data_IF_203247381567
#
_entry.id   IF_203247381567
#
_cell.length_a   1.000
_cell.length_b   1.000
_cell.length_c   1.000
_cell.angle_alpha   90.00
_cell.angle_beta   90.00
_cell.angle_gamma   90.00
#
_symmetry.space_group_name_H-M   'P 1'
#
loop_
_entity.id
_entity.type
_entity.pdbx_description
1 polymer ?
#
# COMPACT_ATOMS: atom_id res chain seq x y z
N UNK A 1 -9.53 69.02 -14.46
CA UNK A 1 -8.11 68.32 -14.69
C UNK A 1 -7.97 67.76 -13.36
N UNK A 2 -7.60 66.62 -13.20
CA UNK A 2 -8.10 65.37 -12.36
C UNK A 2 -6.23 65.22 -12.80
N UNK A 3 -5.52 66.22 -11.03
CA UNK A 3 -4.28 66.02 -11.02
C UNK A 3 -3.67 64.29 -11.15
N UNK A 4 -2.63 64.69 -11.61
CA UNK A 4 -1.60 62.90 -11.82
C UNK A 4 -1.34 62.42 -10.78
N UNK A 5 -1.25 62.90 -9.25
CA UNK A 5 -0.89 62.66 -8.19
C UNK A 5 -1.85 61.55 -7.17
N UNK A 6 -2.90 61.62 -7.76
CA UNK A 6 -3.76 60.45 -7.38
C UNK A 6 -3.66 59.25 -7.71
N UNK A 7 -3.08 58.92 -8.63
CA UNK A 7 -3.42 57.63 -9.36
C UNK A 7 -1.91 56.97 -8.94
N UNK A 8 -0.72 57.13 -8.38
CA UNK A 8 -0.15 56.58 -8.28
C UNK A 8 -0.13 55.80 -6.57
N UNK A 9 -1.57 56.24 -5.77
CA UNK A 9 -1.85 55.58 -4.46
C UNK A 9 -2.16 54.62 -4.68
N UNK A 10 -3.41 54.96 -5.71
CA UNK A 10 -4.27 53.15 -6.13
C UNK A 10 -3.66 51.87 -6.88
N UNK A 11 -2.61 52.44 -7.07
CA UNK A 11 -2.04 51.03 -7.34
C UNK A 11 -1.20 50.36 -6.22
N UNK A 12 -0.51 51.11 -5.74
CA UNK A 12 -0.10 50.24 -4.35
C UNK A 12 -0.70 49.59 -3.67
N UNK A 13 -2.14 49.73 -3.78
CA UNK A 13 -3.50 48.80 -3.11
C UNK A 13 -4.02 47.67 -2.97
N UNK A 14 -3.52 47.90 -4.56
CA UNK A 14 -4.16 46.38 -5.16
C UNK A 14 -2.91 45.44 -4.57
N UNK A 15 -1.36 45.58 -4.23
CA UNK A 15 -0.21 44.25 -4.15
C UNK A 15 -0.46 43.72 -2.94
N UNK A 16 -0.69 43.99 -2.02
CA UNK A 16 -1.07 44.20 -0.51
C UNK A 16 -2.40 42.96 0.02
N UNK A 17 -2.78 42.23 -1.12
CA UNK A 17 -3.82 41.23 -0.32
C UNK A 17 -4.00 39.28 -1.28
N UNK A 18 -2.28 39.33 -1.88
CA UNK A 18 -2.06 37.50 -1.76
C UNK A 18 -1.47 37.45 -0.83
N UNK A 19 -2.28 37.12 0.12
CA UNK A 19 -1.94 35.94 1.65
C UNK A 19 -2.50 34.63 0.46
N UNK A 20 -0.84 34.41 -0.04
CA UNK A 20 -0.33 32.73 0.34
C UNK A 20 -0.84 31.99 1.37
N UNK A 21 -2.29 31.71 1.11
CA UNK A 21 -2.56 30.46 2.41
C UNK A 21 -1.33 29.36 1.87
N UNK A 22 -0.80 29.12 3.12
CA UNK A 22 -0.03 27.60 2.96
C UNK A 22 -0.89 26.41 2.25
N UNK A 23 -0.70 26.44 1.10
CA UNK A 23 -1.32 24.84 1.00
C UNK A 23 -0.40 23.60 2.12
N UNK A 24 -0.98 23.74 3.59
CA UNK A 24 -1.16 22.88 4.40
C UNK A 24 -1.61 21.38 3.70
N UNK A 25 -0.74 20.70 2.44
CA UNK A 25 -0.65 19.76 2.24
C UNK A 25 -1.20 18.57 3.85
N UNK A 26 -2.71 18.05 3.15
CA UNK A 26 -3.33 17.52 4.61
C UNK A 26 -2.43 16.55 4.74
N UNK A 27 -1.83 16.37 6.12
CA UNK A 27 -1.57 14.87 6.25
C UNK A 27 -1.79 13.96 6.18
N UNK A 28 -1.81 12.92 5.28
CA UNK A 28 -2.37 11.61 5.33
C UNK A 28 -2.37 10.86 6.18
N UNK A 29 -3.90 10.71 7.35
CA UNK A 29 -3.56 10.10 8.61
C UNK A 29 -3.36 8.62 8.13
N UNK A 30 -2.65 7.56 8.91
CA UNK A 30 -2.70 6.18 8.94
C UNK A 30 -3.75 5.78 8.32
N UNK A 31 -4.60 6.41 9.04
CA UNK A 31 -6.05 5.60 8.63
C UNK A 31 -6.55 4.98 7.20
N UNK A 32 -6.13 6.86 6.77
CA UNK A 32 -6.70 7.49 5.56
C UNK A 32 -6.16 6.59 4.25
N UNK A 33 -4.36 5.79 4.71
CA UNK A 33 -3.83 4.74 4.03
C UNK A 33 -4.46 3.59 3.97
N UNK A 34 -4.49 2.69 5.15
CA UNK A 34 -5.56 1.56 5.31
C UNK A 34 -7.06 1.68 4.61
N UNK A 35 -7.82 2.80 4.83
CA UNK A 35 -9.22 2.97 4.21
C UNK A 35 -9.13 3.27 2.47
N UNK A 36 -7.69 3.56 2.00
CA UNK A 36 -7.52 4.26 0.58
C UNK A 36 -6.85 2.43 0.09
N UNK A 37 -6.58 1.87 0.70
CA UNK A 37 -5.63 0.40 0.30
C UNK A 37 -6.84 -0.09 0.12
N UNK A 38 -7.33 -0.76 1.39
CA UNK A 38 -9.17 -1.21 1.56
C UNK A 38 -10.22 -0.62 0.06
N UNK A 39 -10.51 0.18 0.38
CA UNK A 39 -11.04 0.71 -0.84
C UNK A 39 -10.46 0.32 -2.76
N UNK A 40 -9.28 0.53 -2.47
CA UNK A 40 -8.25 0.35 -3.81
C UNK A 40 -9.11 -1.49 -4.80
N UNK A 41 -8.50 -2.07 -3.35
CA UNK A 41 -8.49 -3.61 -3.35
C UNK A 41 -10.10 -4.48 -3.50
N UNK A 42 -10.77 -3.78 -2.64
CA UNK A 42 -12.05 -3.95 -2.95
C UNK A 42 -12.89 -3.64 -4.18
N UNK A 43 -12.42 -2.49 -4.61
CA UNK A 43 -13.23 -2.02 -6.05
C UNK A 43 -12.48 -3.07 -6.98
N UNK A 44 -12.03 -3.84 -7.08
CA UNK A 44 -11.01 -4.77 -8.25
C UNK A 44 -12.03 -5.45 -8.57
N UNK A 45 -12.48 -6.00 -10.18
CA UNK A 45 -13.10 -6.29 -10.83
C UNK A 45 -12.62 -7.69 -10.65
N UNK A 46 -13.35 -8.67 -10.78
CA UNK A 46 -12.27 -10.24 -10.37
C UNK A 46 -13.04 -11.08 -11.23
N UNK A 47 -14.03 -10.64 -12.07
CA UNK A 47 -14.88 -11.60 -12.80
C UNK A 47 -14.08 -12.02 -13.94
N UNK A 48 -14.50 -13.63 -14.23
CA UNK A 48 -13.69 -14.22 -15.57
C UNK A 48 -13.30 -13.67 -16.74
N UNK A 49 -14.07 -12.74 -17.15
CA UNK A 49 -13.98 -11.74 -18.05
C UNK A 49 -14.18 -10.41 -18.33
N UNK A 50 -13.06 -9.68 -18.04
CA UNK A 50 -13.45 -8.23 -17.93
C UNK A 50 -13.31 -7.97 -19.43
N UNK A 51 -13.61 -6.10 -19.37
CA UNK A 51 -13.56 -5.90 -20.64
C UNK A 51 -11.86 -4.84 -20.99
N UNK A 52 -11.53 -4.23 -21.54
CA UNK A 52 -10.39 -3.17 -21.79
C UNK A 52 -10.50 -2.39 -21.21
N UNK A 53 -11.67 -1.79 -20.72
CA UNK A 53 -11.71 -0.89 -19.59
C UNK A 53 -11.93 -1.53 -18.45
N UNK A 54 -12.14 -1.89 -17.97
CA UNK A 54 -12.12 -2.70 -16.53
C UNK A 54 -10.89 -3.27 -15.98
N UNK A 55 -9.75 -3.86 -17.34
CA UNK A 55 -8.23 -3.99 -16.90
C UNK A 55 -7.70 -2.95 -16.67
N UNK A 56 -8.02 -1.63 -17.33
CA UNK A 56 -7.15 -0.52 -17.18
C UNK A 56 -7.56 0.11 -15.90
N UNK A 57 -9.26 -0.14 -15.46
CA UNK A 57 -9.27 0.66 -14.07
C UNK A 57 -8.99 -1.06 -12.97
N UNK A 58 -8.79 -1.59 -13.01
CA UNK A 58 -8.31 -2.64 -12.22
C UNK A 58 -6.40 -2.53 -12.17
N UNK A 59 -5.52 -1.76 -13.01
CA UNK A 59 -4.27 -1.24 -13.17
C UNK A 59 -4.08 0.20 -12.02
N UNK A 60 -5.24 0.69 -12.18
CA UNK A 60 -4.87 2.04 -11.75
C UNK A 60 -5.25 1.77 -10.14
N UNK A 61 -6.14 0.84 -9.80
CA UNK A 61 -6.52 0.33 -8.77
C UNK A 61 -5.11 0.05 -7.98
N UNK A 62 -5.02 -1.32 -8.54
CA UNK A 62 -3.84 -2.17 -8.07
C UNK A 62 -2.37 -1.15 -7.94
N UNK A 63 -1.90 -0.06 -8.98
CA UNK A 63 -0.70 0.11 -8.70
C UNK A 63 -1.25 1.28 -7.47
N UNK A 64 -2.35 1.82 -7.92
CA UNK A 64 -2.54 2.67 -6.42
C UNK A 64 -2.52 1.96 -4.83
N UNK A 65 -3.55 1.04 -4.80
CA UNK A 65 -2.57 -0.02 -3.66
C UNK A 65 -1.65 -0.34 -3.43
N UNK A 66 -0.52 -0.93 -4.50
CA UNK A 66 1.01 -0.90 -4.66
C UNK A 66 1.93 0.19 -3.67
N UNK A 67 1.24 1.57 -4.42
CA UNK A 67 1.88 2.75 -3.95
C UNK A 67 1.84 2.98 -2.40
N UNK A 68 0.91 2.55 -1.74
CA UNK A 68 0.84 2.32 -0.51
C UNK A 68 1.40 1.82 0.68
N UNK A 69 2.09 0.40 -0.53
CA UNK A 69 3.08 -0.35 0.76
C UNK A 69 4.58 0.04 0.46
N UNK A 70 4.93 -0.10 1.68
CA UNK A 70 6.71 0.25 1.33
C UNK A 70 7.09 -1.36 1.08
N UNK A 71 7.08 -1.61 0.07
CA UNK A 71 7.78 -2.32 -0.72
C UNK A 71 9.19 -3.10 -0.79
N UNK A 72 10.03 -2.18 -0.32
CA UNK A 72 11.23 -2.51 -0.11
C UNK A 72 11.94 -2.66 1.36
N UNK A 73 10.82 -2.08 2.44
CA UNK A 73 10.93 -2.47 3.79
C UNK A 73 9.80 -3.71 4.03
N UNK A 74 9.03 -4.12 3.64
CA UNK A 74 8.39 -5.86 3.33
C UNK A 74 9.12 -6.90 2.74
N UNK A 75 10.19 -6.32 1.54
CA UNK A 75 10.79 -7.06 0.43
C UNK A 75 12.06 -7.30 1.62
N UNK A 76 12.97 -6.41 2.15
CA UNK A 76 13.75 -6.63 3.01
C UNK A 76 13.46 -7.57 4.61
N UNK A 77 12.30 -7.33 4.89
CA UNK A 77 11.74 -7.96 6.30
C UNK A 77 11.73 -9.60 5.83
N UNK A 78 10.97 -9.63 4.98
CA UNK A 78 10.68 -10.93 4.30
C UNK A 78 11.78 -11.68 3.89
N UNK A 79 12.71 -11.55 3.35
CA UNK A 79 14.37 -12.12 3.30
C UNK A 79 15.06 -12.00 4.34
N UNK A 80 14.70 -11.01 5.02
CA UNK A 80 15.43 -11.21 6.32
C UNK A 80 16.93 -11.44 6.13
N UNK A 81 18.07 -12.18 6.91
CA UNK A 81 19.25 -12.20 6.66
C UNK A 81 19.78 -13.06 5.37
N UNK A 82 18.72 -13.18 4.44
CA UNK A 82 19.25 -13.55 3.15
C UNK A 82 19.17 -12.28 2.15
N UNK A 83 19.07 -10.89 2.74
CA UNK A 83 18.49 -9.92 2.09
C UNK A 83 19.87 -9.34 1.10
N UNK A 84 20.60 -9.00 2.54
CA UNK A 84 21.86 -9.03 2.25
C UNK A 84 23.30 -9.54 1.71
N UNK A 85 22.42 -10.66 1.65
CA UNK A 85 23.34 -11.46 0.72
C UNK A 85 23.11 -11.43 -0.64
N UNK A 86 22.01 -10.36 -0.97
CA UNK A 86 21.82 -10.30 -2.28
C UNK A 86 22.21 -9.03 -3.62
N UNK A 87 22.67 -8.91 -4.24
CA UNK A 87 22.98 -7.54 -5.22
C UNK A 87 21.90 -7.16 -5.26
N UNK A 88 22.27 -5.43 -5.71
CA UNK A 88 21.16 -4.58 -5.45
C UNK A 88 20.08 -5.37 -7.13
N UNK A 89 20.83 -5.67 -8.12
CA UNK A 89 20.06 -5.94 -8.64
C UNK A 89 19.12 -7.42 -8.51
N UNK A 90 19.65 -8.72 -7.89
CA UNK A 90 18.50 -9.28 -7.41
C UNK A 90 17.48 -8.92 -6.05
N UNK A 91 18.05 -7.90 -5.54
CA UNK A 91 17.09 -7.32 -4.70
C UNK A 91 15.78 -6.36 -5.15
N UNK A 92 16.10 -5.86 -6.60
CA UNK A 92 15.16 -4.98 -7.45
C UNK A 92 14.42 -5.80 -7.69
N UNK A 93 14.72 -7.17 -8.45
CA UNK A 93 13.99 -8.43 -8.80
C UNK A 93 13.06 -9.06 -8.21
N UNK A 94 13.48 -9.10 -6.89
CA UNK A 94 12.52 -9.80 -5.34
C UNK A 94 11.53 -8.76 -5.58
N UNK A 95 11.78 -7.69 -5.46
CA UNK A 95 10.71 -6.07 -5.11
C UNK A 95 9.65 -6.36 -6.13
N UNK A 96 10.29 -6.60 -7.77
CA UNK A 96 9.50 -6.37 -8.43
C UNK A 96 8.58 -7.36 -8.77
N UNK A 97 8.78 -9.11 -8.86
CA UNK A 97 8.51 -10.10 -8.43
C UNK A 97 7.40 -10.59 -7.28
N UNK A 98 7.41 -9.85 -6.13
CA UNK A 98 6.51 -9.43 -5.30
C UNK A 98 5.43 -8.65 -5.52
N UNK A 99 5.75 -7.40 -5.99
CA UNK A 99 5.07 -6.48 -6.12
C UNK A 99 3.73 -6.68 -7.45
N UNK A 100 4.69 -7.93 -8.07
CA UNK A 100 3.25 -8.49 -9.26
C UNK A 100 2.41 -9.36 -9.09
N UNK A 101 2.99 -10.12 -7.52
CA UNK A 101 2.25 -11.11 -6.62
C UNK A 101 1.31 -10.30 -5.98
N UNK A 102 1.84 -9.20 -5.24
CA UNK A 102 0.43 -8.33 -4.99
C UNK A 102 -0.50 -8.58 -6.01
N UNK A 103 -0.79 -7.32 -6.45
CA UNK A 103 -1.35 -7.20 -8.26
C UNK A 103 -1.87 -8.33 -8.41
N UNK A 104 -1.84 -9.13 -8.81
CA UNK A 104 -2.00 -10.42 -8.97
C UNK A 104 -2.63 -11.40 -8.42
N UNK A 105 -2.62 -11.37 -7.40
CA UNK A 105 -2.78 -12.64 -6.18
C UNK A 105 -3.42 -11.89 -5.26
N UNK A 106 -2.30 -11.35 -4.32
CA UNK A 106 -2.93 -10.63 -2.92
C UNK A 106 -4.01 -9.89 -2.87
N UNK A 107 -3.98 -8.73 -3.70
CA UNK A 107 -4.79 -7.86 -3.78
C UNK A 107 -6.21 -8.48 -4.47
N UNK A 108 -6.35 -9.00 -5.37
CA UNK A 108 -7.76 -9.78 -6.23
C UNK A 108 -8.26 -10.71 -4.83
N UNK A 109 -7.43 -11.71 -3.98
CA UNK A 109 -8.26 -12.27 -2.98
C UNK A 109 -8.42 -11.60 -1.76
N UNK A 110 -7.61 -10.35 -1.44
CA UNK A 110 -7.46 -9.58 -0.15
C UNK A 110 -9.24 -8.81 -0.50
N UNK A 111 -9.37 -8.42 -2.01
CA UNK A 111 -10.42 -7.87 -2.48
C UNK A 111 -11.89 -8.23 -1.97
N UNK A 112 -12.23 -9.65 -2.65
CA UNK A 112 -13.18 -10.40 -2.56
C UNK A 112 -13.35 -10.82 -1.35
N UNK A 113 -12.00 -10.97 -0.32
CA UNK A 113 -12.23 -11.17 0.94
C UNK A 113 -13.12 -9.66 2.03
N UNK A 114 -12.51 -8.84 1.64
CA UNK A 114 -13.33 -7.59 2.21
C UNK A 114 -14.58 -6.93 1.75
N UNK A 115 -14.74 -7.24 0.18
CA UNK A 115 -16.45 -7.03 -0.13
C UNK A 115 -16.98 -7.19 0.43
N UNK A 116 -17.17 -8.44 0.93
CA UNK A 116 -18.87 -9.29 1.75
C UNK A 116 -19.06 -8.59 3.15
N UNK A 117 -17.84 -7.64 3.84
CA UNK A 117 -17.28 -7.78 5.50
C UNK A 117 -18.04 -6.59 5.43
N UNK A 118 -18.47 -6.69 6.86
CA UNK A 118 -18.47 -5.08 7.94
C UNK A 118 -17.01 -4.64 7.74
N UNK A 119 -16.76 -3.53 8.03
CA UNK A 119 -15.48 -2.94 8.52
C UNK A 119 -15.86 -1.75 9.29
N UNK A 120 -15.16 -2.50 10.74
CA UNK A 120 -15.18 -1.83 12.12
C UNK A 120 -13.86 -0.83 12.65
N UNK A 121 -13.50 0.32 12.11
CA UNK A 121 -12.49 0.83 12.52
C UNK A 121 -12.18 1.35 14.00
N UNK A 122 -10.88 0.54 14.98
CA UNK A 122 -10.77 1.17 16.07
C UNK A 122 -9.83 2.44 15.92
N UNK A 123 -9.52 2.20 17.17
CA UNK A 123 -8.41 3.58 17.72
C UNK A 123 -7.49 3.30 17.29
N UNK A 124 -6.96 4.06 16.27
CA UNK A 124 -5.37 4.61 15.26
C UNK A 124 -4.28 4.54 16.74
N UNK A 125 -3.41 4.26 16.63
CA UNK A 125 -2.43 4.28 17.63
C UNK A 125 -0.89 5.04 16.90
N UNK A 126 -0.20 6.05 17.42
CA UNK A 126 0.60 6.50 16.47
C UNK A 126 1.77 6.76 17.55
N UNK A 127 3.25 6.48 17.52
CA UNK A 127 4.35 6.01 18.11
C UNK A 127 5.15 6.85 16.99
N UNK A 128 5.58 8.19 17.22
CA UNK A 128 6.48 8.73 16.39
C UNK A 128 6.35 8.01 14.87
N UNK A 129 7.48 7.42 14.04
CA UNK A 129 7.31 7.13 12.43
C UNK A 129 6.60 5.73 12.48
N UNK A 130 5.86 5.37 13.23
CA UNK A 130 5.28 3.82 13.46
C UNK A 130 3.42 4.19 14.24
N UNK A 131 2.65 3.61 13.05
CA UNK A 131 1.08 3.40 13.51
C UNK A 131 0.91 1.85 13.23
N UNK A 132 -0.07 1.79 14.08
CA UNK A 132 -0.94 0.45 14.03
C UNK A 132 -2.56 0.86 14.08
N UNK A 133 -3.41 0.51 12.57
CA UNK A 133 -4.34 0.86 12.38
C UNK A 133 -5.37 -0.34 12.43
N UNK A 134 -5.80 -0.76 14.35
CA UNK A 134 -7.47 -1.62 14.00
C UNK A 134 -8.47 -2.16 13.29
N UNK A 135 -8.27 -3.12 12.77
CA UNK A 135 -9.64 -3.22 12.04
C UNK A 135 -10.74 -4.98 12.42
N UNK A 136 -12.06 -4.83 13.11
CA UNK A 136 -12.18 -5.88 13.34
C UNK A 136 -13.20 -5.87 11.69
N UNK A 137 -13.52 -7.12 11.36
CA UNK A 137 -13.91 -7.40 10.34
C UNK A 137 -15.16 -8.35 10.70
N UNK A 138 -16.65 -8.45 10.46
CA UNK A 138 -17.81 -9.51 10.80
C UNK A 138 -17.92 -10.35 9.86
N UNK A 139 -17.06 -11.60 9.91
CA UNK A 139 -17.90 -12.51 8.79
C UNK A 139 -19.30 -13.46 9.43
N UNK A 140 -20.16 -13.81 8.96
CA UNK A 140 -21.47 -14.49 8.85
C UNK A 140 -20.62 -15.97 9.49
N UNK A 141 -19.82 -16.79 9.64
CA UNK A 141 -19.37 -17.62 9.72
C UNK A 141 -18.92 -18.03 10.83
N UNK A 142 -17.19 -17.20 10.85
CA UNK A 142 -16.32 -17.18 11.36
C UNK A 142 -16.50 -16.24 12.70
N UNK A 143 -17.31 -15.52 12.31
CA UNK A 143 -17.39 -14.22 14.00
C UNK A 143 -16.85 -13.25 13.50
N UNK A 144 -16.03 -12.74 14.68
CA UNK A 144 -15.28 -11.56 14.63
C UNK A 144 -13.74 -11.68 14.33
N UNK A 145 -13.09 -11.20 13.20
CA UNK A 145 -11.77 -11.38 12.74
C UNK A 145 -10.89 -10.15 13.31
N UNK A 146 -10.05 -9.89 13.60
CA UNK A 146 -9.06 -9.20 14.11
C UNK A 146 -7.47 -8.67 12.93
N UNK A 147 -8.05 -7.42 12.78
CA UNK A 147 -7.00 -7.33 11.54
C UNK A 147 -6.00 -6.18 12.03
N UNK A 148 -4.32 -6.08 12.64
CA UNK A 148 -4.10 -4.75 12.65
C UNK A 148 -3.15 -4.70 11.47
N UNK A 149 -3.13 -3.29 10.80
CA UNK A 149 -2.23 -2.94 9.96
C UNK A 149 -1.68 -2.07 10.28
N UNK A 150 -0.28 -2.46 10.40
CA UNK A 150 1.27 -1.66 10.51
C UNK A 150 1.64 -0.69 9.67
N UNK A 151 1.94 0.41 9.93
CA UNK A 151 2.47 1.44 9.40
C UNK A 151 4.05 1.87 9.38
N UNK A 152 5.04 2.43 8.91
CA UNK A 152 5.60 3.38 8.79
C UNK A 152 5.66 4.34 8.16
N UNK A 153 6.01 5.73 8.86
CA UNK A 153 5.82 7.23 8.12
C UNK A 153 7.52 7.03 7.72
N UNK A 154 7.68 7.41 6.36
CA UNK A 154 8.65 7.39 5.40
C UNK A 154 8.80 8.93 4.62
N UNK A 155 9.82 9.94 4.84
CA UNK A 155 9.60 11.38 4.23
C UNK A 155 7.94 11.55 3.75
N UNK A 156 7.61 12.21 5.36
CA UNK A 156 6.14 11.97 5.66
C UNK A 156 5.19 11.86 5.12
N UNK A 157 5.42 10.06 4.39
CA UNK A 157 4.12 9.87 3.92
C UNK A 157 3.94 8.52 5.05
N UNK A 158 2.89 8.24 5.10
CA UNK A 158 2.92 6.89 5.98
C UNK A 158 2.31 5.58 4.30
N UNK A 159 3.33 4.20 5.00
CA UNK A 159 3.25 3.22 4.35
C UNK A 159 3.08 2.10 5.08
N UNK A 160 2.25 1.14 4.74
CA UNK A 160 1.95 -0.26 5.27
C UNK A 160 3.09 -1.32 4.96
N UNK A 161 3.57 -1.74 6.31
CA UNK A 161 4.52 -2.63 6.19
C UNK A 161 4.73 -3.51 6.56
N UNK A 162 3.19 -4.56 7.11
CA UNK A 162 2.75 -5.60 7.78
C UNK A 162 1.52 -5.27 7.80
N UNK A 163 0.61 -6.36 8.11
CA UNK A 163 -0.50 -6.53 8.58
C UNK A 163 -0.87 -7.99 9.59
N UNK A 164 -1.45 -7.80 10.52
CA UNK A 164 -1.69 -9.27 11.42
C UNK A 164 -2.98 -9.20 11.43
N UNK A 165 -2.86 -10.66 11.20
CA UNK A 165 -4.51 -11.63 11.23
C UNK A 165 -4.43 -12.73 12.06
N UNK A 166 -5.57 -12.17 13.10
CA UNK A 166 -5.47 -12.70 14.42
C UNK A 166 -4.47 -12.95 15.24
N UNK A 167 -3.21 -11.79 15.17
CA UNK A 167 -2.23 -11.49 15.62
C UNK A 167 -0.84 -12.40 15.13
N UNK A 168 -1.20 -13.38 13.84
CA UNK A 168 -0.24 -13.49 12.90
C UNK A 168 0.22 -12.55 11.75
N UNK A 169 1.58 -12.14 11.92
CA UNK A 169 1.75 -11.65 11.09
C UNK A 169 1.92 -12.05 9.56
N UNK A 170 1.78 -12.00 8.83
CA UNK A 170 1.52 -12.05 7.18
C UNK A 170 2.81 -12.34 6.61
N UNK A 171 3.55 -11.16 6.68
CA UNK A 171 5.07 -10.93 6.75
C UNK A 171 5.80 -11.79 7.07
N UNK A 172 5.48 -12.29 8.19
CA UNK A 172 6.67 -13.16 9.22
C UNK A 172 5.90 -14.81 8.61
N UNK A 173 4.87 -14.49 8.02
CA UNK A 173 4.22 -16.31 7.86
C UNK A 173 4.84 -16.20 6.31
N UNK A 174 4.87 -15.10 5.85
CA UNK A 174 5.23 -15.10 4.47
C UNK A 174 6.95 -15.69 4.54
N UNK A 175 8.08 -14.65 4.74
CA UNK A 175 9.21 -15.09 5.38
C UNK A 175 9.36 -16.68 5.77
N UNK A 176 8.74 -17.41 6.64
CA UNK A 176 9.02 -18.30 6.88
C UNK A 176 8.66 -19.35 5.74
N UNK A 177 7.57 -19.53 4.85
CA UNK A 177 7.01 -20.40 3.20
C UNK A 177 8.92 -19.93 2.35
N UNK A 178 9.34 -18.68 2.65
CA UNK A 178 10.01 -18.31 1.60
C UNK A 178 11.81 -19.07 2.20
N UNK A 179 12.05 -18.74 3.50
CA UNK A 179 13.10 -19.61 3.98
C UNK A 179 13.11 -21.04 3.71
N UNK A 180 11.59 -21.80 3.78
CA UNK A 180 12.05 -23.42 3.37
C UNK A 180 12.62 -23.75 2.59
N UNK A 181 12.26 -22.50 1.22
CA UNK A 181 12.61 -22.83 -0.14
C UNK A 181 13.89 -22.36 0.11
N UNK A 182 14.60 -21.18 0.30
CA UNK A 182 15.90 -20.88 0.24
C UNK A 182 16.69 -21.95 0.70
N UNK A 183 16.41 -22.42 2.11
CA UNK A 183 17.31 -23.05 2.67
C UNK A 183 17.49 -24.62 1.93
N UNK A 184 16.34 -24.68 1.62
CA UNK A 184 16.66 -26.08 0.90
C UNK A 184 16.91 -26.41 -0.77
N UNK A 185 17.20 -25.55 -1.09
CA UNK A 185 16.89 -25.29 -2.59
C UNK A 185 17.90 -24.08 -3.30
N UNK A 186 18.15 -23.37 -2.43
CA UNK A 186 18.96 -21.57 -2.53
C UNK A 186 18.01 -20.73 -3.27
N UNK A 187 18.53 -19.35 -3.34
CA UNK A 187 17.44 -18.27 -4.05
C UNK A 187 17.07 -18.38 -5.04
N UNK A 188 17.86 -19.04 -6.00
CA UNK A 188 17.66 -18.67 -7.28
C UNK A 188 16.20 -19.62 -7.56
N UNK A 189 15.90 -21.03 -6.85
CA UNK A 189 14.88 -21.22 -7.19
C UNK A 189 13.80 -20.51 -6.42
N UNK A 190 13.93 -19.83 -5.54
CA UNK A 190 13.07 -19.32 -5.01
C UNK A 190 12.61 -17.98 -6.36
N UNK A 191 13.28 -17.84 -6.87
CA UNK A 191 13.11 -16.32 -7.87
C UNK A 191 12.12 -17.54 -9.02
N UNK A 192 12.56 -18.80 -9.34
CA UNK A 192 12.71 -19.60 -10.63
C UNK A 192 10.58 -19.84 -10.39
N UNK A 193 11.01 -20.33 -8.90
CA UNK A 193 9.19 -20.24 -8.74
C UNK A 193 7.89 -19.14 -8.27
N UNK A 194 8.37 -18.04 -7.92
CA UNK A 194 7.89 -17.19 -7.92
C UNK A 194 7.49 -16.55 -9.22
N UNK A 195 8.43 -16.44 -10.58
CA UNK A 195 7.92 -16.76 -11.98
C UNK A 195 7.43 -17.60 -12.29
N UNK A 196 7.27 -18.94 -12.21
CA UNK A 196 6.48 -19.69 -12.66
C UNK A 196 4.92 -19.32 -12.09
N UNK A 197 4.39 -19.04 -10.54
CA UNK A 197 3.58 -18.63 -10.15
C UNK A 197 3.04 -17.53 -10.60
N UNK A 198 3.88 -16.83 -10.92
CA UNK A 198 2.99 -15.63 -11.87
C UNK A 198 2.86 -15.77 -13.32
N UNK A 199 3.36 -16.76 -13.98
CA UNK A 199 3.08 -17.09 -15.30
C UNK A 199 1.86 -18.03 -15.28
N UNK A 200 1.51 -19.01 -14.32
CA UNK A 200 0.52 -19.54 -13.74
C UNK A 200 -0.84 -18.97 -13.54
N UNK A 201 -0.67 -17.38 -13.20
CA UNK A 201 -1.79 -16.40 -12.84
C UNK A 201 -2.56 -14.97 -14.60
N UNK A 202 -1.14 -15.87 -15.06
CA UNK A 202 -1.65 -14.89 -16.49
C UNK A 202 -2.87 -15.69 -17.68
N UNK A 203 -2.56 -17.03 -17.06
CA UNK A 203 -3.71 -17.64 -17.76
C UNK A 203 -5.36 -18.11 -17.07
#
# INVERSE_FOLDING_TARGET
>A
MISRKNWIYLIVFILASFRLSPIVAEETSPRNIVETLLNSITNLKTEKRLSPEEIKENDVLSYRALALLDKRKISRKILGKHWKKRTLTEQKVFIDLLSQMFIKKAFPNSGKFFSALELIYGQTTINKSQADVPLTVVHEKEGEIIIDFHLHKYHDQWQVVDVDLDKISMRSNLRSQLYKIISKNGYPELVRRMKEKLASLKS
#
